data_IF_783831617094
#
_entry.id   IF_783831617094
#
_cell.length_a   1.000
_cell.length_b   1.000
_cell.length_c   1.000
_cell.angle_alpha   90.00
_cell.angle_beta   90.00
_cell.angle_gamma   90.00
#
_symmetry.space_group_name_H-M   'P 1'
#
loop_
_entity.id
_entity.type
_entity.pdbx_description
1 polymer ?
#
# COMPACT_ATOMS: atom_id res chain seq x y z
N UNK A 1 69.42 12.40 -20.56
CA UNK A 1 69.15 13.92 -20.31
C UNK A 1 67.96 13.68 -20.11
N UNK A 2 67.08 13.76 -18.91
CA UNK A 2 65.71 14.21 -18.20
C UNK A 2 64.40 13.96 -18.92
N UNK A 3 63.65 12.89 -18.95
CA UNK A 3 62.13 12.77 -17.95
C UNK A 3 61.45 14.24 -18.61
N UNK A 4 60.45 13.51 -18.82
CA UNK A 4 58.72 14.19 -18.54
C UNK A 4 57.82 13.07 -19.22
N UNK A 5 57.67 12.53 -18.09
CA UNK A 5 56.15 12.19 -18.14
C UNK A 5 54.92 12.81 -17.96
N UNK A 6 54.36 13.07 -18.78
CA UNK A 6 52.60 13.97 -18.45
C UNK A 6 51.81 13.00 -17.90
N UNK A 7 51.56 12.74 -16.39
CA UNK A 7 50.64 12.27 -15.96
C UNK A 7 49.40 12.87 -15.75
N UNK A 8 48.81 12.59 -16.83
CA UNK A 8 47.06 12.84 -16.13
C UNK A 8 46.13 12.94 -14.66
N UNK A 9 46.45 13.89 -14.04
CA UNK A 9 45.58 14.00 -12.79
C UNK A 9 44.01 13.56 -12.92
N UNK A 10 44.01 12.57 -12.82
CA UNK A 10 42.52 12.15 -12.68
C UNK A 10 42.14 13.21 -11.57
N UNK A 11 40.78 13.75 -11.70
CA UNK A 11 39.90 14.60 -10.96
C UNK A 11 38.90 13.73 -10.34
N UNK A 12 39.17 13.34 -9.42
CA UNK A 12 37.71 12.18 -8.58
C UNK A 12 36.76 13.78 -7.90
N UNK A 13 36.06 13.59 -8.41
CA UNK A 13 35.02 14.66 -7.75
C UNK A 13 34.34 13.08 -6.38
N UNK A 14 34.81 14.02 -5.64
CA UNK A 14 34.10 13.07 -4.63
C UNK A 14 32.76 13.85 -4.20
N UNK A 15 31.67 13.36 -4.73
CA UNK A 15 30.51 14.00 -4.10
C UNK A 15 30.39 13.67 -2.86
N UNK A 16 30.46 14.87 -1.98
CA UNK A 16 29.83 14.90 -0.97
C UNK A 16 28.57 14.35 -0.39
N UNK A 17 28.30 13.04 -0.34
CA UNK A 17 26.81 12.61 0.34
C UNK A 17 27.01 13.30 1.46
N UNK A 18 25.73 14.39 1.30
CA UNK A 18 24.94 14.85 2.34
C UNK A 18 24.54 14.34 3.29
N UNK A 19 25.26 14.43 4.48
CA UNK A 19 24.51 13.71 5.71
C UNK A 19 22.78 14.15 6.01
N UNK A 20 22.41 12.79 5.93
CA UNK A 20 20.73 13.10 5.82
C UNK A 20 20.38 13.48 7.58
N UNK A 21 19.80 14.31 7.53
CA UNK A 21 19.52 15.58 8.25
C UNK A 21 18.59 14.53 9.96
N UNK A 22 19.25 15.34 10.97
CA UNK A 22 18.37 14.23 12.04
C UNK A 22 17.05 14.64 12.14
N UNK A 23 16.44 16.24 11.77
CA UNK A 23 15.35 16.70 12.47
C UNK A 23 15.14 17.62 10.68
N UNK A 24 14.00 18.22 10.17
CA UNK A 24 13.63 18.72 9.43
C UNK A 24 12.01 18.80 9.44
N UNK A 25 11.81 20.15 9.28
CA UNK A 25 10.75 20.93 8.83
C UNK A 25 10.30 21.26 7.47
N UNK A 26 9.65 20.69 6.60
CA UNK A 26 9.27 20.37 5.27
C UNK A 26 8.05 21.03 4.84
N UNK A 27 7.95 22.43 4.60
CA UNK A 27 6.88 23.15 3.45
C UNK A 27 6.91 23.41 2.16
N UNK A 28 5.72 23.59 1.88
CA UNK A 28 5.56 23.76 0.33
C UNK A 28 6.78 24.48 -0.10
N UNK A 29 7.56 24.01 -1.03
CA UNK A 29 8.49 24.33 -2.14
C UNK A 29 9.76 24.14 -1.36
N UNK A 30 10.27 24.10 -0.02
CA UNK A 30 11.06 24.19 1.06
C UNK A 30 11.40 23.37 1.99
N UNK A 31 12.43 22.77 2.10
CA UNK A 31 13.00 22.06 3.49
C UNK A 31 14.14 22.93 3.86
N UNK A 32 14.12 22.54 5.60
CA UNK A 32 14.62 23.18 6.38
C UNK A 32 15.06 22.31 7.35
N UNK A 33 16.19 21.43 7.41
CA UNK A 33 17.81 21.84 6.56
C UNK A 33 17.19 21.05 4.98
N UNK A 34 17.85 21.18 3.81
CA UNK A 34 17.90 20.62 2.78
C UNK A 34 17.58 19.38 3.01
N UNK A 35 17.40 18.58 1.84
CA UNK A 35 18.16 17.28 1.74
C UNK A 35 17.50 15.97 2.62
N UNK A 36 17.96 14.77 2.48
CA UNK A 36 17.35 13.66 3.24
C UNK A 36 16.92 13.85 4.68
N UNK A 37 16.18 12.46 5.77
CA UNK A 37 15.98 12.82 7.00
C UNK A 37 16.48 11.21 7.52
N UNK A 38 17.51 11.19 8.24
CA UNK A 38 17.14 10.28 9.28
C UNK A 38 16.83 10.76 10.80
N UNK A 39 15.74 10.58 11.09
CA UNK A 39 15.44 11.08 12.20
C UNK A 39 14.02 11.69 12.75
N UNK A 40 13.74 12.88 12.44
CA UNK A 40 12.03 13.25 12.53
C UNK A 40 11.80 14.36 11.51
N UNK A 41 10.62 13.96 11.21
CA UNK A 41 10.16 14.99 9.90
C UNK A 41 8.73 15.72 10.43
N UNK A 42 8.77 16.85 10.24
CA UNK A 42 7.60 17.75 10.30
C UNK A 42 7.38 17.96 9.29
N UNK A 43 6.15 17.47 8.49
CA UNK A 43 5.65 18.08 6.84
C UNK A 43 4.39 18.67 7.22
N UNK A 44 4.52 20.41 6.59
CA UNK A 44 3.44 20.78 6.82
C UNK A 44 3.04 21.40 5.08
N UNK A 45 1.30 21.27 5.26
CA UNK A 45 0.74 21.72 3.77
C UNK A 45 1.38 21.50 2.51
N UNK A 46 1.72 20.45 2.54
CA UNK A 46 2.33 19.81 1.53
C UNK A 46 3.98 19.74 0.78
N UNK A 47 4.76 20.01 1.97
CA UNK A 47 6.20 19.47 2.31
C UNK A 47 6.61 17.67 1.17
N UNK A 48 7.65 18.33 0.74
CA UNK A 48 8.12 17.11 -0.10
C UNK A 48 9.49 17.36 0.63
N UNK A 49 10.15 15.63 0.27
CA UNK A 49 11.46 15.28 0.81
C UNK A 49 11.69 13.89 0.02
N UNK A 50 12.65 13.25 -0.31
CA UNK A 50 13.17 12.47 -0.97
C UNK A 50 13.47 11.45 -0.26
N UNK A 51 13.97 10.86 0.71
CA UNK A 51 14.22 10.11 1.14
C UNK A 51 13.71 10.62 3.45
N UNK A 52 13.26 9.21 3.81
CA UNK A 52 12.81 9.75 5.08
C UNK A 52 13.10 8.45 5.69
N UNK A 53 13.85 8.15 6.68
CA UNK A 53 14.03 7.15 7.77
C UNK A 53 14.16 7.54 8.99
N UNK A 54 12.40 7.08 9.92
CA UNK A 54 12.16 7.61 10.86
C UNK A 54 10.70 8.07 11.14
N UNK A 55 10.29 8.98 11.86
CA UNK A 55 8.82 9.61 12.45
C UNK A 55 9.06 10.80 11.50
N UNK A 56 8.07 10.42 10.79
CA UNK A 56 7.35 11.38 9.63
C UNK A 56 5.91 11.80 10.19
N UNK A 57 5.73 13.66 11.05
CA UNK A 57 4.79 14.14 10.94
C UNK A 57 3.95 14.73 10.02
N UNK A 58 2.65 13.95 9.30
CA UNK A 58 2.11 15.20 8.09
C UNK A 58 0.90 16.30 8.54
N UNK A 59 1.54 17.04 9.10
CA UNK A 59 0.46 17.79 9.59
C UNK A 59 -0.46 19.06 8.71
N UNK A 60 -1.64 18.45 8.50
CA UNK A 60 -2.67 19.38 7.60
C UNK A 60 -1.95 19.47 5.96
N UNK A 61 -2.91 18.85 5.26
CA UNK A 61 -2.66 18.35 4.14
C UNK A 61 -1.43 17.22 3.57
N UNK A 62 -0.98 17.49 2.28
CA UNK A 62 -0.35 16.17 1.45
C UNK A 62 1.14 16.18 1.81
N UNK A 63 1.53 15.12 2.59
CA UNK A 63 3.12 15.33 2.92
C UNK A 63 3.71 14.16 1.79
N UNK A 64 4.52 14.89 1.23
CA UNK A 64 4.90 14.03 0.22
C UNK A 64 6.24 13.18 0.03
N UNK A 65 6.34 12.15 0.14
CA UNK A 65 7.50 11.66 0.40
C UNK A 65 8.54 10.52 -0.59
N UNK A 66 8.74 10.10 -1.43
CA UNK A 66 9.71 9.37 -2.54
C UNK A 66 9.82 7.94 -1.34
N UNK A 67 10.79 7.54 -0.92
CA UNK A 67 11.21 6.65 -0.23
C UNK A 67 10.98 6.69 1.43
N UNK A 68 9.92 6.08 2.15
CA UNK A 68 9.86 6.37 3.32
C UNK A 68 10.14 4.67 4.18
N UNK A 69 10.52 4.94 5.32
CA UNK A 69 10.83 4.04 6.15
C UNK A 69 10.55 4.36 7.78
N UNK A 70 9.99 4.19 8.31
CA UNK A 70 9.79 3.81 9.77
C UNK A 70 7.87 3.85 9.93
N UNK A 71 7.84 5.09 10.80
CA UNK A 71 6.50 5.51 11.16
C UNK A 71 5.95 6.62 10.66
N UNK A 72 4.76 6.63 10.15
CA UNK A 72 4.07 8.06 9.42
C UNK A 72 2.56 8.59 10.25
N UNK A 73 2.66 9.50 10.80
CA UNK A 73 1.62 9.77 11.60
C UNK A 73 1.00 11.12 11.21
N UNK A 74 -0.14 11.37 10.65
CA UNK A 74 -0.62 12.39 9.87
C UNK A 74 -1.63 13.40 11.09
N UNK A 75 -1.49 14.21 11.35
CA UNK A 75 -2.48 15.58 12.60
C UNK A 75 -3.23 15.93 11.77
N UNK A 76 -4.08 16.33 12.55
CA UNK A 76 -5.52 17.17 11.45
C UNK A 76 -5.69 17.13 10.37
N UNK A 77 -6.04 15.55 10.20
CA UNK A 77 -6.62 15.74 8.79
C UNK A 77 -5.67 15.17 7.72
N UNK A 78 -3.81 15.45 8.14
CA UNK A 78 -2.78 14.42 7.42
C UNK A 78 -2.94 13.54 6.75
N UNK A 79 -2.68 13.63 4.79
CA UNK A 79 -2.26 13.01 4.15
C UNK A 79 -1.15 12.99 4.13
N UNK A 80 -0.60 11.60 3.66
CA UNK A 80 0.42 10.83 3.12
C UNK A 80 0.28 10.04 1.62
N UNK A 81 1.72 10.61 1.08
CA UNK A 81 2.22 9.96 -0.30
C UNK A 81 3.48 9.65 -0.28
N UNK A 82 3.39 8.31 -0.55
CA UNK A 82 4.45 7.57 -1.31
C UNK A 82 5.45 7.19 -2.47
N UNK A 83 5.89 8.38 -3.16
CA UNK A 83 5.74 7.81 -4.79
C UNK A 83 6.14 6.72 -5.20
N UNK A 84 7.81 6.60 -4.12
CA UNK A 84 8.91 5.03 -4.15
C UNK A 84 7.80 3.88 -3.44
N UNK A 85 9.02 3.09 -2.08
CA UNK A 85 8.83 2.46 -2.04
C UNK A 85 8.43 3.16 -0.28
N UNK A 86 7.62 2.40 0.33
CA UNK A 86 6.98 2.47 1.67
C UNK A 86 7.25 1.63 2.91
N UNK A 87 7.91 1.71 3.52
CA UNK A 87 7.96 0.52 4.80
C UNK A 87 8.01 0.95 6.40
N UNK A 88 7.20 0.08 6.81
CA UNK A 88 6.72 0.47 8.07
C UNK A 88 5.18 0.61 8.31
N UNK A 89 4.68 1.75 9.36
CA UNK A 89 3.64 1.66 9.71
C UNK A 89 2.95 3.74 9.73
N UNK A 90 2.18 3.37 8.64
CA UNK A 90 1.39 4.10 8.53
C UNK A 90 0.30 4.96 8.99
N UNK A 91 -0.04 5.71 9.64
CA UNK A 91 -1.51 6.17 10.16
C UNK A 91 -1.71 7.62 9.90
N UNK A 92 -2.50 7.66 9.14
CA UNK A 92 -2.91 8.68 8.11
C UNK A 92 -4.61 8.99 7.89
N UNK A 93 -4.93 10.24 7.02
CA UNK A 93 -6.24 10.20 6.92
C UNK A 93 -6.62 9.47 5.51
N UNK A 94 -5.31 9.63 4.62
CA UNK A 94 -5.27 8.84 3.55
C UNK A 94 -3.70 8.49 3.68
N UNK A 95 -3.71 7.27 3.27
CA UNK A 95 -2.03 6.90 2.39
C UNK A 95 -2.32 6.56 1.17
N UNK A 96 -1.52 7.04 0.38
CA UNK A 96 -1.39 6.97 -1.45
C UNK A 96 -0.21 6.76 -1.56
N UNK A 97 -0.29 5.30 -1.55
CA UNK A 97 1.43 4.57 -2.13
C UNK A 97 1.62 3.97 -3.15
N UNK A 98 2.48 4.66 -4.45
CA UNK A 98 2.70 4.25 -5.46
C UNK A 98 3.38 3.27 -6.24
N UNK A 99 4.70 2.57 -5.10
CA UNK A 99 5.54 1.76 -5.49
C UNK A 99 4.92 0.45 -4.25
N UNK A 100 5.62 -0.12 -3.69
CA UNK A 100 5.71 -0.88 -3.21
C UNK A 100 5.45 -0.66 -1.53
N UNK A 101 4.50 -1.34 -0.54
CA UNK A 101 4.05 -0.85 0.42
C UNK A 101 4.44 -2.17 1.00
N UNK A 102 5.02 -1.92 2.38
CA UNK A 102 5.45 -2.77 3.02
C UNK A 102 5.86 -2.68 4.18
N UNK A 103 4.35 -3.53 5.32
CA UNK A 103 4.26 -2.96 6.39
C UNK A 103 2.37 -3.13 7.02
N UNK A 104 2.15 -1.77 7.42
CA UNK A 104 0.90 -1.96 8.15
C UNK A 104 0.48 -0.50 7.93
N UNK A 105 -1.23 0.10 7.04
CA UNK A 105 -1.31 0.91 6.86
C UNK A 105 -3.21 1.45 7.80
N UNK A 106 -2.79 2.09 8.79
CA UNK A 106 -4.33 2.67 8.93
C UNK A 106 -4.70 3.99 8.68
N UNK A 107 -5.92 4.37 7.54
CA UNK A 107 -6.12 4.99 7.15
C UNK A 107 -7.89 5.53 7.06
N UNK A 108 -8.60 6.39 6.92
CA UNK A 108 -9.89 6.21 6.10
C UNK A 108 -9.75 5.77 4.75
N UNK A 109 -9.19 6.07 3.88
CA UNK A 109 -8.79 5.40 2.35
C UNK A 109 -6.99 5.21 2.41
N UNK A 110 -7.08 3.77 2.02
CA UNK A 110 -5.53 3.54 2.05
C UNK A 110 -5.74 3.10 0.40
N UNK A 111 -4.88 3.98 -0.34
CA UNK A 111 -4.44 3.81 -1.76
C UNK A 111 -3.34 3.04 -2.17
N UNK A 112 -2.76 2.23 -2.25
CA UNK A 112 -1.61 1.45 -2.63
C UNK A 112 -1.73 0.69 -3.48
N UNK A 113 -0.44 0.75 -4.20
CA UNK A 113 0.02 -0.16 -5.65
C UNK A 113 0.00 -1.90 -5.15
N UNK A 114 1.26 -2.12 -4.67
CA UNK A 114 1.33 -2.91 -3.63
C UNK A 114 1.79 -3.52 -2.79
N UNK A 115 0.55 -4.34 -1.91
CA UNK A 115 0.66 -4.18 -0.44
C UNK A 115 1.31 -5.44 -0.08
N UNK A 116 2.23 -5.54 0.80
CA UNK A 116 3.28 -6.80 1.10
C UNK A 116 3.02 -6.26 2.58
N UNK A 117 1.52 -6.52 3.05
CA UNK A 117 1.44 -6.56 4.58
C UNK A 117 -0.44 -6.34 5.31
N UNK A 118 -0.69 -5.37 5.71
CA UNK A 118 -2.05 -5.09 6.00
C UNK A 118 -2.71 -3.72 5.76
N UNK A 119 -3.23 -3.63 5.43
CA UNK A 119 -4.52 -2.13 5.15
C UNK A 119 -5.48 -2.53 5.96
N UNK A 120 -5.65 -1.30 6.58
CA UNK A 120 -6.90 -1.24 7.68
C UNK A 120 -7.88 0.12 7.51
N UNK A 121 -8.91 0.45 6.71
CA UNK A 121 -9.10 1.66 6.86
C UNK A 121 -10.70 1.67 6.12
N UNK A 122 -11.32 2.20 6.24
CA UNK A 122 -12.76 2.02 5.42
C UNK A 122 -12.61 2.03 4.03
N UNK A 123 -11.93 2.22 3.33
CA UNK A 123 -12.14 2.53 2.09
C UNK A 123 -10.69 1.27 2.18
N UNK A 124 -10.12 0.46 1.17
CA UNK A 124 -8.84 0.03 0.27
C UNK A 124 -9.03 -0.28 -0.90
N UNK A 125 -8.28 0.07 -1.60
CA UNK A 125 -7.78 0.41 -3.04
C UNK A 125 -6.42 -0.21 -3.12
N UNK A 126 -6.18 -1.32 -3.91
CA UNK A 126 -4.77 -1.96 -4.54
C UNK A 126 -5.09 -2.06 -5.69
N UNK A 127 -4.00 -1.62 -6.88
CA UNK A 127 -3.66 -1.23 -8.38
C UNK A 127 -3.23 -2.82 -8.47
N UNK A 128 -2.50 -3.62 -7.56
CA UNK A 128 -1.78 -4.56 -8.03
C UNK A 128 -1.83 -5.71 -6.36
N UNK A 129 -1.15 -6.40 -5.96
CA UNK A 129 -1.57 -7.28 -5.65
C UNK A 129 -1.52 -6.63 -3.95
N UNK A 130 -2.33 -7.43 -3.30
CA UNK A 130 -2.60 -7.04 -1.46
C UNK A 130 -2.64 -8.36 -0.68
N UNK A 131 -1.90 -8.13 0.00
CA UNK A 131 -2.20 -9.57 1.15
C UNK A 131 -3.15 -9.54 2.01
N UNK A 132 -3.46 -8.64 3.25
CA UNK A 132 -4.75 -7.97 4.15
C UNK A 132 -5.32 -7.10 3.86
N UNK A 133 -6.20 -7.06 3.89
CA UNK A 133 -7.49 -5.63 3.83
C UNK A 133 -8.68 -5.66 4.33
N UNK A 134 -8.90 -5.02 5.32
CA UNK A 134 -9.70 -4.72 6.18
C UNK A 134 -10.65 -3.42 6.31
N UNK A 135 -11.66 -3.38 5.90
CA UNK A 135 -12.44 -2.57 5.99
C UNK A 135 -13.84 -2.57 5.54
N UNK A 136 -14.43 -1.35 5.29
CA UNK A 136 -15.98 -1.52 5.05
C UNK A 136 -15.72 -1.47 3.12
N UNK A 137 -14.93 -1.06 2.59
CA UNK A 137 -15.01 -1.90 1.11
C UNK A 137 -13.79 -1.96 0.66
N UNK A 138 -13.16 -2.74 0.29
CA UNK A 138 -12.08 -3.67 -0.24
C UNK A 138 -11.92 -3.67 -1.48
N UNK A 139 -11.04 -3.03 -3.03
CA UNK A 139 -11.21 -3.39 -4.09
C UNK A 139 -9.36 -3.35 -4.39
N UNK A 140 -9.42 -4.79 -5.06
CA UNK A 140 -7.93 -5.25 -5.42
C UNK A 140 -7.80 -5.74 -6.64
N UNK A 141 -7.09 -5.19 -7.34
CA UNK A 141 -6.91 -5.38 -9.37
C UNK A 141 -5.91 -6.89 -9.28
N UNK A 142 -5.18 -6.53 -8.62
CA UNK A 142 -4.29 -8.00 -8.33
C UNK A 142 -5.14 -9.38 -7.58
N UNK A 143 -4.21 -10.03 -6.94
CA UNK A 143 -4.19 -10.69 -5.78
C UNK A 143 -4.19 -10.40 -4.51
N UNK A 144 -5.74 -11.24 -3.92
CA UNK A 144 -5.44 -10.72 -2.77
C UNK A 144 -5.77 -12.52 -1.59
N UNK A 145 -5.24 -12.35 -0.45
CA UNK A 145 -4.94 -12.97 0.62
C UNK A 145 -5.80 -13.30 1.39
N UNK A 146 -6.34 -12.07 1.82
CA UNK A 146 -7.49 -12.12 2.75
C UNK A 146 -8.21 -10.16 2.44
N UNK A 147 -9.65 -10.89 2.53
CA UNK A 147 -10.49 -9.66 2.58
C UNK A 147 -11.75 -9.79 3.48
N UNK A 148 -11.28 -9.00 4.49
CA UNK A 148 -12.68 -8.48 5.44
C UNK A 148 -13.37 -7.17 5.11
N UNK A 149 -14.96 -7.24 5.04
CA UNK A 149 -14.90 -6.11 4.54
C UNK A 149 -16.85 -5.96 4.44
N UNK A 150 -17.64 -5.55 4.74
CA UNK A 150 -18.66 -4.98 3.80
C UNK A 150 -19.18 -5.25 2.58
N UNK A 151 -18.46 -4.88 1.74
CA UNK A 151 -18.04 -5.59 0.40
C UNK A 151 -16.59 -5.51 -0.53
N UNK A 152 -15.94 -6.90 -0.39
CA UNK A 152 -15.25 -7.40 -1.50
C UNK A 152 -14.96 -7.38 -2.61
N UNK A 153 -14.13 -6.79 -3.33
CA UNK A 153 -13.87 -7.08 -5.00
C UNK A 153 -12.56 -7.04 -5.69
N UNK A 154 -12.09 -8.40 -6.17
CA UNK A 154 -10.98 -8.59 -6.23
C UNK A 154 -10.98 -8.97 -7.94
N UNK A 155 -9.97 -8.54 -9.16
CA UNK A 155 -10.16 -8.71 -9.96
C UNK A 155 -9.16 -10.12 -10.12
N UNK A 156 -8.30 -10.45 -9.50
CA UNK A 156 -7.48 -12.00 -9.22
C UNK A 156 -7.59 -12.69 -8.85
N UNK A 157 -7.13 -13.37 -8.10
CA UNK A 157 -7.27 -14.39 -7.14
C UNK A 157 -7.57 -13.99 -5.69
N UNK A 158 -8.50 -14.06 -4.85
CA UNK A 158 -8.58 -13.79 -3.54
C UNK A 158 -8.95 -15.30 -2.66
N UNK A 159 -7.71 -15.38 -1.76
CA UNK A 159 -7.91 -16.88 -1.24
C UNK A 159 -9.20 -16.85 -0.47
N UNK A 160 -9.12 -15.88 1.00
CA UNK A 160 -10.48 -15.43 1.55
C UNK A 160 -11.06 -14.00 1.09
N UNK A 161 -12.80 -14.33 1.22
CA UNK A 161 -13.40 -13.13 1.68
C UNK A 161 -14.06 -13.64 2.27
N UNK A 162 -14.49 -12.41 3.36
CA UNK A 162 -15.73 -12.30 4.63
C UNK A 162 -16.43 -11.22 4.05
N UNK A 163 -17.15 -11.66 3.86
CA UNK A 163 -18.17 -9.75 3.70
C UNK A 163 -19.75 -10.30 3.42
N UNK A 164 -20.67 -9.06 3.40
CA UNK A 164 -21.96 -9.15 2.97
C UNK A 164 -21.94 -9.34 1.38
N UNK A 165 -21.09 -9.07 0.57
CA UNK A 165 -20.95 -9.10 -0.82
C UNK A 165 -19.38 -9.41 -1.29
N UNK A 166 -19.05 -10.75 -1.62
CA UNK A 166 -17.62 -10.97 -2.19
C UNK A 166 -17.62 -11.35 -3.49
N UNK A 167 -17.06 -10.85 -4.20
CA UNK A 167 -16.68 -10.92 -5.79
C UNK A 167 -15.09 -11.25 -5.86
N UNK A 168 -14.82 -12.06 -6.39
CA UNK A 168 -12.92 -11.86 -6.94
C UNK A 168 -13.30 -12.94 -8.19
N UNK A 169 -12.38 -12.35 -9.44
CA UNK A 169 -12.48 -13.70 -10.58
C UNK A 169 -12.15 -15.04 -10.36
N UNK A 170 -11.10 -15.64 -9.36
CA UNK A 170 -10.87 -16.92 -8.75
C UNK A 170 -11.03 -16.69 -7.16
N UNK A 171 -11.48 -17.94 -6.78
CA UNK A 171 -11.19 -17.59 -4.99
C UNK A 171 -10.93 -19.17 -3.90
N UNK A 172 -10.84 -19.38 -3.23
CA UNK A 172 -10.94 -20.66 -2.92
C UNK A 172 -11.82 -20.15 -1.62
N UNK A 173 -12.04 -19.65 -0.66
CA UNK A 173 -13.18 -19.37 0.35
C UNK A 173 -13.98 -18.29 0.25
N UNK A 174 -15.01 -18.41 0.69
CA UNK A 174 -15.77 -16.96 0.31
C UNK A 174 -17.01 -17.20 0.85
N UNK A 175 -17.33 -16.41 2.30
CA UNK A 175 -18.46 -16.18 3.48
C UNK A 175 -19.05 -14.84 3.38
N UNK A 176 -20.43 -14.73 3.05
CA UNK A 176 -21.48 -13.88 3.02
C UNK A 176 -22.66 -14.07 2.81
N UNK A 177 -23.07 -12.93 2.44
CA UNK A 177 -24.74 -12.61 2.02
C UNK A 177 -24.94 -13.48 0.58
N UNK A 178 -23.89 -12.72 -0.36
CA UNK A 178 -23.82 -12.80 -1.77
C UNK A 178 -22.33 -13.18 -2.51
N UNK A 179 -22.17 -14.43 -2.86
CA UNK A 179 -20.71 -14.59 -3.26
C UNK A 179 -20.86 -14.50 -5.05
N UNK A 180 -19.42 -14.25 -5.35
CA UNK A 180 -19.27 -14.61 -6.75
C UNK A 180 -18.15 -14.83 -7.07
N UNK A 181 -18.08 -15.60 -7.87
CA UNK A 181 -16.89 -15.76 -8.95
C UNK A 181 -17.40 -16.58 -10.23
N UNK A 182 -15.64 -16.78 -11.09
CA UNK A 182 -15.81 -16.88 -12.32
C UNK A 182 -14.96 -18.59 -12.04
N UNK A 183 -13.94 -18.88 -11.41
CA UNK A 183 -13.50 -19.79 -10.86
C UNK A 183 -13.17 -19.94 -9.44
N UNK A 184 -14.29 -20.96 -9.27
CA UNK A 184 -13.78 -21.50 -7.16
C UNK A 184 -13.25 -23.07 -7.32
N UNK A 185 -12.14 -22.73 -6.35
CA UNK A 185 -11.09 -23.55 -6.07
C UNK A 185 -11.71 -24.48 -4.90
N UNK A 186 -12.65 -23.93 -4.32
CA UNK A 186 -12.62 -24.35 -2.67
C UNK A 186 -14.37 -24.34 -2.46
N UNK A 187 -14.78 -23.34 -1.80
CA UNK A 187 -16.05 -23.30 -0.94
C UNK A 187 -16.50 -22.24 -0.70
N UNK A 188 -17.73 -21.43 -1.35
CA UNK A 188 -18.69 -20.77 -0.63
C UNK A 188 -19.74 -20.99 -0.06
N UNK A 189 -19.79 -20.17 1.14
CA UNK A 189 -20.93 -20.23 2.15
C UNK A 189 -21.77 -18.90 2.26
N UNK A 190 -22.99 -18.87 2.01
CA UNK A 190 -23.80 -17.68 1.62
C UNK A 190 -25.45 -17.84 1.45
N UNK A 191 -26.00 -17.04 1.27
CA UNK A 191 -27.49 -16.90 0.97
C UNK A 191 -27.46 -17.40 -0.81
N UNK A 192 -26.87 -16.65 -1.50
CA UNK A 192 -26.64 -16.74 -2.78
C UNK A 192 -25.06 -16.56 -3.09
N UNK A 193 -24.46 -17.89 -4.27
CA UNK A 193 -23.79 -18.16 -4.69
C UNK A 193 -23.53 -18.40 -5.89
N UNK A 194 -23.26 -17.82 -6.39
CA UNK A 194 -22.23 -17.61 -7.80
C UNK A 194 -21.45 -18.34 -8.26
N UNK A 195 -20.41 -19.43 -9.19
CA UNK A 195 -19.84 -20.10 -9.58
C UNK A 195 -19.96 -20.60 -10.53
N UNK A 196 -19.39 -19.87 -12.09
CA UNK A 196 -19.38 -20.48 -13.02
C UNK A 196 -18.79 -21.90 -13.24
N UNK A 197 -17.33 -22.54 -12.90
CA UNK A 197 -17.34 -23.31 -12.45
C UNK A 197 -17.90 -24.61 -11.59
N UNK A 198 -19.04 -24.51 -10.79
CA UNK A 198 -19.63 -24.70 -9.94
C UNK A 198 -20.18 -26.26 -10.67
N UNK A 199 -21.00 -26.43 -9.36
CA UNK A 199 -21.75 -28.13 -9.90
C UNK A 199 -23.14 -27.58 -10.02
N UNK A 200 -23.51 -26.28 -9.96
CA UNK A 200 -24.32 -25.28 -10.82
C UNK A 200 -24.09 -23.88 -10.66
N UNK A 201 -24.26 -23.10 -11.68
CA UNK A 201 -23.77 -21.77 -11.62
C UNK A 201 -24.06 -20.95 -10.50
N UNK A 202 -25.12 -21.49 -9.78
CA UNK A 202 -26.05 -20.68 -8.55
C UNK A 202 -26.66 -21.56 -7.61
N UNK A 203 -25.88 -21.73 -6.30
CA UNK A 203 -26.32 -22.51 -5.64
C UNK A 203 -26.80 -21.40 -4.15
N UNK A 204 -27.61 -21.99 -3.58
CA UNK A 204 -28.11 -21.24 -2.27
C UNK A 204 -27.32 -21.95 -1.26
N UNK A 205 -27.21 -21.50 0.09
CA UNK A 205 -26.27 -21.75 1.33
C UNK A 205 -24.60 -22.08 1.08
N UNK A 206 -24.51 -22.92 -0.07
CA UNK A 206 -23.59 -23.75 -0.24
C UNK A 206 -22.66 -23.55 -1.64
N UNK A 207 -21.73 -23.38 -2.58
CA UNK A 207 -21.06 -23.74 -3.49
C UNK A 207 -19.69 -24.24 -3.74
N UNK A 208 -19.69 -25.37 -4.51
CA UNK A 208 -18.10 -25.99 -4.71
C UNK A 208 -18.00 -26.02 -5.99
N UNK A 209 -16.53 -26.53 -6.30
CA UNK A 209 -16.51 -26.99 -7.49
C UNK A 209 -16.76 -28.17 -8.03
N UNK A 210 -16.72 -28.29 -9.19
CA UNK A 210 -17.73 -29.38 -10.22
C UNK A 210 -16.34 -30.49 -10.06
N UNK A 211 -16.29 -31.78 -9.37
CA UNK A 211 -15.21 -32.52 -9.37
C UNK A 211 -14.41 -32.56 -8.00
N UNK A 212 -14.94 -31.74 -6.64
CA UNK A 212 -14.51 -32.19 -5.67
C UNK A 212 -14.75 -33.86 -4.85
#
# INVERSE_FOLDING_TARGET
MKKILALAAGLTLAATTALAAPAQLSVPGKNFPEGDVSGVRLSLLNGKTENVSGVNFSVLGLSEVENFKGLDFGLFFGASRVSGDFTGVGINFLNWHEGNSKGVNFGLVNYVNNMKGVNFGFVNFAEGDSLINLGAVNVIKGDALVNFGAVNYTEGHSTVDLGFVNYAQSTTFQLGFVNGTKNLDGLQVGLVNYAENGVFPVLPLVNFRKGL
#
